data_IF_130540113006
#
_entry.id   IF_130540113006
#
_cell.length_a   1.000
_cell.length_b   1.000
_cell.length_c   1.000
_cell.angle_alpha   90.00
_cell.angle_beta   90.00
_cell.angle_gamma   90.00
#
_symmetry.space_group_name_H-M   'P 1'
#
loop_
_entity.id
_entity.type
_entity.pdbx_description
1 polymer ?
#
# COMPACT_ATOMS: atom_id res chain seq x y z
N UNK A 1 26.39 -2.37 3.40
CA UNK A 1 26.80 -0.86 3.33
C UNK A 1 27.59 -0.23 2.06
N UNK A 2 29.04 0.25 2.59
CA UNK A 2 30.10 0.33 1.66
C UNK A 2 30.10 -0.81 0.72
N UNK A 3 29.85 -1.85 0.75
CA UNK A 3 29.77 -2.27 -0.72
C UNK A 3 29.24 -2.27 -1.60
N UNK A 4 27.47 -2.07 -0.82
CA UNK A 4 26.51 -1.91 -1.54
C UNK A 4 26.48 -0.94 -2.43
N UNK A 5 26.82 0.13 -1.41
CA UNK A 5 26.96 1.12 -1.85
C UNK A 5 28.27 2.06 -3.47
N UNK A 6 29.25 0.99 -3.05
CA UNK A 6 30.14 1.13 -4.29
C UNK A 6 29.65 0.31 -5.52
N UNK A 7 28.77 -0.68 -5.38
CA UNK A 7 27.77 -1.59 -6.40
C UNK A 7 27.23 -0.54 -7.14
N UNK A 8 26.01 0.07 -6.50
CA UNK A 8 25.11 0.70 -6.64
C UNK A 8 25.71 1.70 -7.84
N UNK A 9 26.98 2.35 -6.93
CA UNK A 9 27.90 3.73 -7.92
C UNK A 9 29.05 2.93 -9.16
N UNK A 10 28.94 2.17 -9.21
CA UNK A 10 29.56 1.27 -10.35
C UNK A 10 28.38 0.95 -11.61
N UNK A 11 27.15 0.40 -10.74
CA UNK A 11 25.93 0.60 -11.83
C UNK A 11 25.69 1.60 -12.27
N UNK A 12 25.81 3.18 -11.53
CA UNK A 12 25.28 4.09 -12.18
C UNK A 12 26.38 4.53 -13.36
N UNK A 13 27.16 4.54 -13.15
CA UNK A 13 29.11 4.91 -13.42
C UNK A 13 29.01 4.45 -15.08
N UNK A 14 28.04 2.89 -15.10
CA UNK A 14 28.44 2.13 -16.18
C UNK A 14 26.85 2.36 -16.44
N UNK A 15 26.19 2.93 -16.25
CA UNK A 15 24.56 2.98 -17.34
C UNK A 15 24.70 4.20 -18.10
N UNK A 16 24.21 4.88 -18.84
CA UNK A 16 23.71 5.45 -20.37
C UNK A 16 23.10 5.82 -20.53
N UNK A 17 21.78 5.90 -18.75
CA UNK A 17 20.83 6.29 -18.69
C UNK A 17 20.78 7.30 -17.46
N UNK A 18 20.45 8.81 -17.26
CA UNK A 18 20.31 9.63 -16.73
C UNK A 18 19.33 9.88 -15.56
N UNK A 19 18.19 8.73 -15.66
CA UNK A 19 17.28 9.19 -15.03
C UNK A 19 17.41 7.51 -13.78
N UNK A 20 17.55 8.16 -12.62
CA UNK A 20 18.04 7.54 -11.02
C UNK A 20 17.53 7.78 -9.99
N UNK A 21 16.59 6.95 -9.73
CA UNK A 21 15.51 6.70 -8.21
C UNK A 21 15.75 5.75 -7.35
N UNK A 22 16.72 6.04 -6.30
CA UNK A 22 17.43 5.24 -5.49
C UNK A 22 16.56 5.37 -3.80
N UNK A 23 15.84 3.80 -3.73
CA UNK A 23 15.49 4.26 -2.67
C UNK A 23 15.29 2.60 -1.69
N UNK A 24 15.21 3.31 -0.55
CA UNK A 24 15.30 2.19 0.47
C UNK A 24 15.25 2.65 2.18
N UNK A 25 15.70 1.31 2.71
CA UNK A 25 15.79 1.58 4.13
C UNK A 25 17.80 1.50 3.32
N UNK A 26 18.28 2.83 4.22
CA UNK A 26 19.62 2.96 3.84
C UNK A 26 20.57 2.63 5.41
N UNK A 27 19.54 2.71 6.17
CA UNK A 27 20.28 2.02 7.72
C UNK A 27 21.20 3.53 8.29
N UNK A 28 20.96 4.59 7.43
CA UNK A 28 22.13 5.69 7.83
C UNK A 28 21.22 7.02 7.98
N UNK A 29 21.54 7.86 8.90
CA UNK A 29 21.40 9.54 8.92
C UNK A 29 22.10 10.45 8.24
N UNK A 30 21.21 11.21 7.81
CA UNK A 30 22.22 12.30 6.91
C UNK A 30 22.63 13.60 7.83
N UNK A 31 21.91 13.73 9.13
CA UNK A 31 21.53 14.80 9.85
C UNK A 31 21.44 14.54 11.09
N UNK A 32 22.27 14.66 12.33
CA UNK A 32 21.86 14.50 13.70
C UNK A 32 20.33 14.73 14.12
N UNK A 33 20.11 15.14 13.76
CA UNK A 33 18.59 16.03 14.17
C UNK A 33 17.90 15.01 13.95
N UNK A 34 17.83 13.97 13.23
CA UNK A 34 16.84 12.63 12.35
C UNK A 34 17.19 11.47 12.81
N UNK A 35 18.08 11.58 14.13
CA UNK A 35 17.84 10.72 15.11
C UNK A 35 17.78 11.14 16.24
N UNK A 36 16.41 10.73 17.64
CA UNK A 36 16.69 11.13 18.82
C UNK A 36 16.45 9.60 19.08
N UNK A 37 17.31 9.68 21.11
CA UNK A 37 17.73 8.06 21.14
C UNK A 37 17.50 8.78 23.10
N UNK A 38 17.39 8.00 23.92
CA UNK A 38 16.89 8.10 24.89
C UNK A 38 18.72 8.40 25.81
N UNK A 39 19.22 7.21 25.08
CA UNK A 39 20.86 8.00 25.19
C UNK A 39 21.37 8.86 24.95
N UNK A 40 21.73 9.44 26.12
CA UNK A 40 22.52 11.01 26.08
C UNK A 40 23.21 11.16 24.37
N UNK A 41 22.95 12.12 24.11
CA UNK A 41 23.93 12.94 23.02
C UNK A 41 25.35 12.03 22.64
N UNK A 42 24.87 11.26 21.72
CA UNK A 42 25.90 10.57 20.69
C UNK A 42 26.90 11.79 19.85
N UNK A 43 28.21 12.03 20.15
CA UNK A 43 29.10 12.93 19.49
C UNK A 43 28.70 12.72 17.79
N UNK A 44 29.34 13.43 17.15
CA UNK A 44 29.19 13.28 15.51
C UNK A 44 29.59 12.00 15.13
N UNK A 45 28.81 11.42 14.35
CA UNK A 45 28.51 9.89 13.76
C UNK A 45 29.30 10.32 12.45
N UNK A 46 30.51 9.80 12.55
CA UNK A 46 31.39 9.32 11.30
C UNK A 46 30.32 8.51 9.91
N UNK A 47 30.07 7.72 9.86
CA UNK A 47 29.18 7.51 9.27
C UNK A 47 28.18 8.43 8.25
N UNK A 48 27.64 9.53 9.12
CA UNK A 48 27.14 10.47 8.29
C UNK A 48 27.42 11.67 7.44
N UNK A 49 28.76 11.48 7.53
CA UNK A 49 29.88 12.58 6.66
C UNK A 49 30.35 11.28 5.70
N UNK A 50 30.54 10.55 5.89
CA UNK A 50 30.10 8.84 4.38
C UNK A 50 28.99 8.42 3.81
N UNK A 51 27.69 9.05 4.49
CA UNK A 51 26.78 8.53 3.81
C UNK A 51 26.72 9.82 3.00
N UNK A 52 27.08 10.97 3.20
CA UNK A 52 26.83 12.37 2.67
C UNK A 52 27.67 12.05 1.15
N UNK A 53 28.82 11.99 1.63
CA UNK A 53 30.25 11.43 0.35
C UNK A 53 29.23 10.92 -0.85
N UNK A 54 28.81 9.84 -0.24
CA UNK A 54 28.12 8.31 -0.98
C UNK A 54 27.08 9.45 -2.17
N UNK A 55 26.52 9.99 -1.37
CA UNK A 55 25.24 11.01 -2.10
C UNK A 55 25.38 11.43 -2.77
N UNK A 56 26.72 12.10 -2.81
CA UNK A 56 27.35 13.54 -3.32
C UNK A 56 28.02 12.81 -4.35
N UNK A 57 29.06 11.98 -4.53
CA UNK A 57 29.22 11.33 -5.31
C UNK A 57 28.24 10.47 -6.55
N UNK A 58 27.29 9.69 -6.37
CA UNK A 58 26.41 9.68 -6.73
C UNK A 58 25.65 10.61 -7.36
N UNK A 59 26.16 11.40 -7.18
CA UNK A 59 24.98 12.72 -7.70
C UNK A 59 23.22 12.72 -7.74
N UNK A 60 23.06 12.10 -6.33
CA UNK A 60 21.68 11.84 -6.36
C UNK A 60 21.09 13.51 -5.57
N UNK A 61 20.15 13.52 -4.96
CA UNK A 61 19.54 14.63 -4.23
C UNK A 61 18.28 13.99 -3.53
N UNK A 62 18.47 14.19 -2.08
CA UNK A 62 16.83 14.08 -1.37
C UNK A 62 16.04 14.52 -1.71
N UNK A 63 14.80 13.97 -1.59
CA UNK A 63 13.71 14.48 -2.51
C UNK A 63 13.10 15.25 -1.11
N UNK A 64 12.40 16.02 -0.81
CA UNK A 64 11.62 17.20 -0.06
C UNK A 64 10.79 16.16 0.74
N UNK A 65 10.62 15.90 1.97
CA UNK A 65 9.55 15.30 3.01
C UNK A 65 8.63 15.75 3.40
N UNK A 66 7.15 14.96 3.55
CA UNK A 66 6.36 15.77 3.92
C UNK A 66 5.48 14.23 4.62
N UNK A 67 4.93 14.74 6.10
CA UNK A 67 4.67 13.47 6.88
C UNK A 67 5.01 13.49 8.26
N UNK A 68 5.10 12.06 8.74
CA UNK A 68 6.52 12.12 9.84
C UNK A 68 7.47 12.20 9.71
N UNK A 69 8.31 13.09 10.32
CA UNK A 69 9.86 12.92 10.82
C UNK A 69 10.69 12.07 10.80
N UNK A 70 10.08 10.88 11.01
CA UNK A 70 10.88 9.84 11.46
C UNK A 70 10.60 8.95 10.60
N UNK A 71 11.46 7.88 10.16
CA UNK A 71 10.74 6.65 9.15
C UNK A 71 10.59 5.33 9.84
N UNK A 72 11.89 5.13 10.94
CA UNK A 72 11.82 4.40 12.20
C UNK A 72 11.66 4.65 13.67
N UNK A 73 11.21 3.72 14.22
CA UNK A 73 11.27 3.53 15.52
C UNK A 73 11.26 2.54 16.25
N UNK A 74 12.35 1.63 17.42
CA UNK A 74 12.46 1.11 18.17
C UNK A 74 11.28 0.67 18.63
N UNK A 75 11.22 -0.75 18.82
CA UNK A 75 9.65 -1.32 19.65
C UNK A 75 9.65 -1.02 20.54
N UNK A 76 10.48 -0.66 21.65
CA UNK A 76 10.22 -0.05 23.04
C UNK A 76 10.26 1.40 23.10
N UNK A 77 10.23 1.95 21.68
CA UNK A 77 10.11 3.74 22.10
C UNK A 77 11.34 4.13 22.27
N UNK A 78 12.65 3.97 22.32
CA UNK A 78 14.08 4.83 23.29
C UNK A 78 14.39 5.13 22.58
N UNK A 79 14.26 4.69 20.64
CA UNK A 79 15.06 5.68 19.85
C UNK A 79 14.03 5.62 18.48
N UNK A 80 14.06 6.60 17.68
CA UNK A 80 13.52 6.76 16.21
C UNK A 80 14.66 7.60 15.58
N UNK A 81 14.58 7.33 13.97
CA UNK A 81 15.62 7.42 12.91
C UNK A 81 15.14 8.00 11.64
N UNK A 82 15.53 8.57 10.85
CA UNK A 82 15.05 8.77 9.81
C UNK A 82 15.93 8.30 8.70
N UNK A 83 15.74 6.70 8.09
CA UNK A 83 15.86 5.75 7.61
C UNK A 83 15.85 5.25 5.94
N UNK A 84 14.63 5.76 6.19
CA UNK A 84 14.09 5.26 4.58
C UNK A 84 14.00 6.40 3.58
N UNK A 85 14.49 6.72 2.60
CA UNK A 85 14.80 7.62 1.75
C UNK A 85 14.42 7.43 0.28
N UNK A 86 14.03 7.81 -0.13
CA UNK A 86 14.40 8.26 -1.81
C UNK A 86 15.43 9.32 -2.62
N UNK A 87 16.20 8.87 -3.00
CA UNK A 87 17.40 9.83 -3.89
C UNK A 87 17.20 10.01 -5.44
N UNK A 88 16.89 11.23 -5.90
CA UNK A 88 16.91 11.18 -7.26
C UNK A 88 17.62 11.84 -8.16
N UNK A 89 18.10 11.33 -9.16
CA UNK A 89 19.16 12.88 -10.08
C UNK A 89 18.28 14.04 -10.80
N UNK A 90 19.28 14.64 -11.07
CA UNK A 90 18.84 15.69 -11.66
C UNK A 90 18.24 15.31 -12.47
N UNK A 91 18.27 14.55 -13.71
CA UNK A 91 17.24 14.32 -14.49
C UNK A 91 16.23 14.05 -14.35
N UNK A 92 15.55 12.88 -13.34
CA UNK A 92 14.68 13.07 -12.60
C UNK A 92 13.72 14.51 -12.40
N UNK A 93 14.66 15.12 -11.48
CA UNK A 93 13.63 16.12 -11.19
C UNK A 93 13.47 17.08 -12.48
N UNK A 94 14.09 17.15 -13.55
CA UNK A 94 13.37 17.68 -15.27
C UNK A 94 12.15 17.26 -15.19
N UNK A 95 12.36 15.82 -15.33
CA UNK A 95 11.30 15.11 -15.68
C UNK A 95 9.87 15.33 -14.94
N UNK A 96 10.02 15.54 -13.48
CA UNK A 96 9.35 15.52 -12.53
C UNK A 96 9.53 15.89 -11.40
N UNK A 97 9.91 17.77 -11.59
CA UNK A 97 9.84 18.72 -11.03
C UNK A 97 9.36 18.34 -9.56
N UNK A 98 8.21 18.49 -9.29
CA UNK A 98 7.15 18.28 -7.93
C UNK A 98 7.92 17.02 -7.01
N UNK A 99 8.40 15.94 -7.44
CA UNK A 99 8.94 15.16 -6.73
C UNK A 99 8.74 15.26 -5.27
N UNK A 100 8.05 14.59 -4.35
CA UNK A 100 8.20 14.47 -3.29
C UNK A 100 7.54 13.79 -2.37
N UNK A 101 8.54 13.32 -1.19
CA UNK A 101 8.27 11.89 -0.28
C UNK A 101 7.49 12.16 0.71
N UNK A 102 6.27 11.31 0.72
CA UNK A 102 5.62 11.31 1.65
C UNK A 102 5.66 10.31 2.88
N UNK A 103 5.94 10.12 4.56
CA UNK A 103 6.09 9.33 5.00
C UNK A 103 4.88 8.97 6.05
N UNK A 104 4.15 8.17 5.33
CA UNK A 104 2.85 7.36 6.06
C UNK A 104 2.99 7.44 7.30
N UNK A 105 1.94 7.08 8.04
CA UNK A 105 1.35 6.51 9.44
C UNK A 105 1.96 5.05 9.45
N UNK A 106 2.71 4.80 10.96
CA UNK A 106 3.61 3.59 10.82
C UNK A 106 2.25 2.30 11.41
N UNK A 107 2.41 1.37 10.43
CA UNK A 107 1.33 0.45 11.05
C UNK A 107 2.14 -0.81 12.01
N UNK A 108 1.87 -1.82 11.45
CA UNK A 108 2.75 -3.03 11.68
C UNK A 108 3.92 -3.38 11.78
N UNK A 109 4.69 -2.73 11.30
CA UNK A 109 6.16 -2.40 11.06
C UNK A 109 6.99 -1.29 12.08
N UNK A 110 8.27 -1.68 12.48
CA UNK A 110 9.28 -1.07 13.46
C UNK A 110 9.62 0.36 12.03
N UNK A 111 9.33 0.09 11.08
CA UNK A 111 9.29 1.35 9.70
C UNK A 111 8.10 1.79 9.74
N UNK A 112 7.72 3.59 8.78
CA UNK A 112 7.00 3.83 8.18
C UNK A 112 7.07 3.77 6.62
N UNK A 113 6.01 3.27 5.93
CA UNK A 113 6.03 3.30 4.83
C UNK A 113 6.55 4.60 4.12
N UNK A 114 7.28 5.02 2.76
CA UNK A 114 7.61 5.76 2.26
C UNK A 114 6.65 5.64 0.60
N UNK A 115 6.10 7.23 0.58
CA UNK A 115 5.77 6.83 -0.95
C UNK A 115 6.37 8.49 -1.24
N UNK A 116 6.98 7.88 -2.76
CA UNK A 116 7.43 9.12 -3.70
C UNK A 116 6.46 9.24 -4.58
N UNK A 117 5.83 10.70 -4.44
CA UNK A 117 5.07 11.34 -5.74
C UNK A 117 5.43 12.71 -6.00
N UNK A 118 5.33 12.50 -7.47
CA UNK A 118 5.00 13.38 -8.47
C UNK A 118 3.95 13.93 -8.23
N UNK A 119 3.61 15.35 -9.79
CA UNK A 119 2.42 15.96 -10.22
C UNK A 119 1.25 14.40 -10.43
N UNK A 120 -0.13 15.01 -9.60
CA UNK A 120 -1.13 14.42 -9.84
C UNK A 120 -1.47 14.24 -11.48
N UNK A 121 -0.93 13.27 -11.90
CA UNK A 121 -1.11 13.41 -13.65
C UNK A 121 -2.53 12.65 -13.77
N UNK A 122 -3.51 13.61 -14.35
CA UNK A 122 -4.85 12.88 -14.69
C UNK A 122 -4.06 12.15 -15.82
N UNK A 123 -4.00 10.31 -15.34
CA UNK A 123 -4.02 9.36 -16.98
C UNK A 123 -5.76 9.15 -17.06
N UNK A 124 -6.46 10.29 -16.79
CA UNK A 124 -8.16 9.85 -17.34
C UNK A 124 -8.64 8.70 -16.53
N UNK A 125 -10.12 8.74 -17.06
CA UNK A 125 -11.08 8.08 -16.46
C UNK A 125 -10.37 6.25 -15.97
N UNK A 126 -10.31 5.83 -14.65
CA UNK A 126 -10.02 5.16 -14.11
C UNK A 126 -10.52 3.56 -15.18
N UNK A 127 -9.46 2.85 -15.58
CA UNK A 127 -10.13 1.59 -16.03
C UNK A 127 -10.85 0.88 -15.24
N UNK A 128 -11.83 0.33 -16.03
CA UNK A 128 -12.87 -0.74 -15.22
C UNK A 128 -12.08 -1.75 -14.69
N UNK A 129 -11.64 -2.19 -13.71
CA UNK A 129 -11.47 -3.72 -13.70
C UNK A 129 -12.48 -4.87 -12.66
N UNK A 130 -12.57 -5.71 -12.59
CA UNK A 130 -13.29 -6.98 -11.99
C UNK A 130 -12.43 -7.41 -10.67
N UNK A 131 -12.63 -7.21 -9.55
CA UNK A 131 -11.40 -7.85 -8.22
C UNK A 131 -11.58 -9.06 -8.27
N UNK A 132 -10.31 -9.77 -7.70
CA UNK A 132 -10.80 -11.42 -8.15
C UNK A 132 -11.28 -11.72 -6.93
N UNK A 133 -11.92 -11.37 -5.76
CA UNK A 133 -12.37 -11.28 -4.77
C UNK A 133 -13.95 -11.53 -4.95
N UNK A 134 -14.56 -10.77 -5.85
CA UNK A 134 -16.11 -10.46 -6.59
C UNK A 134 -16.55 -11.61 -7.18
N UNK A 135 -15.47 -12.45 -7.70
CA UNK A 135 -15.74 -13.67 -8.08
C UNK A 135 -16.26 -14.72 -7.32
N UNK A 136 -15.74 -14.79 -5.97
CA UNK A 136 -16.28 -15.55 -4.85
C UNK A 136 -17.75 -14.99 -3.77
N UNK A 137 -17.85 -14.10 -4.43
CA UNK A 137 -18.76 -13.39 -3.95
C UNK A 137 -20.25 -13.52 -4.40
N UNK A 138 -21.31 -14.14 -4.09
CA UNK A 138 -22.70 -14.96 -4.43
C UNK A 138 -23.48 -13.91 -5.16
N UNK A 139 -23.65 -12.49 -4.26
CA UNK A 139 -23.92 -11.17 -4.85
C UNK A 139 -23.31 -10.71 -6.04
N UNK A 140 -22.58 -10.85 -6.33
CA UNK A 140 -21.71 -10.78 -7.88
C UNK A 140 -22.07 -11.62 -8.89
N UNK A 141 -22.17 -13.30 -8.36
CA UNK A 141 -22.05 -14.00 -9.42
C UNK A 141 -23.99 -13.90 -9.97
N UNK A 142 -24.71 -13.70 -8.70
CA UNK A 142 -26.51 -13.50 -9.03
C UNK A 142 -26.65 -12.11 -9.80
N UNK A 143 -25.59 -11.00 -9.72
CA UNK A 143 -26.52 -9.73 -9.99
C UNK A 143 -25.36 -10.10 -11.84
N UNK A 144 -24.45 -11.15 -12.03
CA UNK A 144 -24.10 -11.16 -13.36
C UNK A 144 -24.91 -12.26 -13.94
N UNK A 145 -24.99 -13.01 -13.37
CA UNK A 145 -26.50 -14.03 -14.25
C UNK A 145 -27.72 -13.33 -15.04
N UNK A 146 -28.01 -12.30 -13.81
CA UNK A 146 -29.40 -11.95 -14.03
C UNK A 146 -29.61 -10.51 -14.86
N UNK A 147 -28.19 -9.96 -14.45
CA UNK A 147 -28.34 -8.43 -15.63
C UNK A 147 -27.63 -9.23 -17.35
N UNK A 148 -26.98 -10.24 -16.98
CA UNK A 148 -26.25 -11.11 -18.42
C UNK A 148 -28.28 -11.55 -18.85
N UNK A 149 -28.26 -12.23 -18.02
CA UNK A 149 -29.40 -13.01 -18.57
C UNK A 149 -30.67 -12.38 -19.26
N UNK A 150 -31.05 -11.02 -18.57
CA UNK A 150 -32.10 -10.16 -18.62
C UNK A 150 -32.18 -9.12 -19.74
N UNK A 151 -30.73 -8.91 -20.32
CA UNK A 151 -30.88 -7.55 -21.44
C UNK A 151 -30.73 -8.15 -22.64
N UNK A 152 -31.37 -7.95 -23.56
CA UNK A 152 -31.56 -8.83 -25.35
C UNK A 152 -31.45 -7.74 -25.85
N UNK A 153 -30.55 -6.72 -25.83
CA UNK A 153 -30.78 -5.55 -27.31
C UNK A 153 -31.12 -5.98 -28.60
N UNK A 154 -31.73 -5.49 -29.19
CA UNK A 154 -31.74 -6.12 -30.69
C UNK A 154 -30.59 -5.32 -31.90
N UNK A 155 -30.81 -6.48 -32.77
CA UNK A 155 -29.56 -6.06 -33.85
C UNK A 155 -28.54 -7.61 -34.21
N UNK A 156 -27.74 -7.19 -34.75
CA UNK A 156 -26.76 -8.59 -35.34
C UNK A 156 -25.81 -8.69 -34.19
N UNK A 157 -25.09 -9.91 -33.81
CA UNK A 157 -24.54 -10.24 -32.87
C UNK A 157 -24.07 -9.88 -31.93
N UNK A 158 -22.66 -9.37 -32.99
CA UNK A 158 -21.46 -7.67 -32.30
C UNK A 158 -22.11 -6.67 -31.56
N UNK A 159 -23.65 -6.16 -32.25
CA UNK A 159 -23.69 -5.06 -31.49
C UNK A 159 -24.54 -5.67 -29.79
N UNK A 160 -25.14 -6.70 -30.30
CA UNK A 160 -25.77 -7.49 -29.22
C UNK A 160 -24.49 -7.95 -27.94
N UNK A 161 -23.48 -8.03 -28.31
CA UNK A 161 -22.63 -8.62 -27.20
C UNK A 161 -21.58 -7.14 -26.79
N UNK A 162 -21.67 -6.46 -27.52
CA UNK A 162 -21.04 -5.00 -27.43
C UNK A 162 -22.18 -4.54 -25.99
N UNK A 163 -23.30 -4.26 -26.33
CA UNK A 163 -24.30 -3.71 -25.49
C UNK A 163 -24.46 -4.36 -24.05
N UNK A 164 -24.13 -6.03 -24.28
CA UNK A 164 -24.26 -7.29 -23.18
C UNK A 164 -23.26 -6.57 -22.19
N UNK A 165 -22.29 -6.05 -22.61
CA UNK A 165 -20.74 -5.76 -22.02
C UNK A 165 -21.07 -4.82 -21.20
N UNK A 166 -21.49 -3.50 -21.74
CA UNK A 166 -21.42 -2.28 -21.69
C UNK A 166 -22.82 -2.14 -20.66
N UNK A 167 -23.88 -2.99 -20.74
CA UNK A 167 -24.56 -2.94 -19.55
C UNK A 167 -24.36 -3.65 -18.37
N UNK A 168 -23.91 -5.18 -18.52
CA UNK A 168 -22.94 -5.41 -17.59
C UNK A 168 -21.59 -4.87 -16.26
N UNK A 169 -21.20 -3.75 -17.51
CA UNK A 169 -20.12 -3.09 -16.56
C UNK A 169 -20.62 -1.74 -15.94
N UNK A 170 -21.84 -1.40 -16.22
CA UNK A 170 -22.20 -0.14 -15.08
C UNK A 170 -23.43 -0.59 -14.26
N UNK A 171 -23.53 -2.17 -14.38
CA UNK A 171 -24.17 -2.48 -13.35
C UNK A 171 -23.39 -3.43 -11.82
N UNK A 172 -22.30 -3.43 -12.86
CA UNK A 172 -21.02 -3.99 -11.63
C UNK A 172 -20.43 -2.65 -11.11
N UNK A 173 -20.68 -1.35 -11.79
CA UNK A 173 -19.87 -0.25 -11.13
C UNK A 173 -20.99 -0.21 -10.00
N UNK A 174 -22.10 0.01 -9.87
CA UNK A 174 -23.11 0.44 -9.41
C UNK A 174 -23.03 -0.46 -8.28
N UNK A 175 -22.87 -2.11 -8.44
CA UNK A 175 -23.38 -2.40 -7.51
C UNK A 175 -21.95 -2.51 -6.54
N UNK A 176 -20.06 -2.25 -7.12
CA UNK A 176 -19.51 -2.05 -6.43
C UNK A 176 -19.51 -1.01 -5.33
N UNK A 177 -19.83 0.14 -5.87
CA UNK A 177 -19.67 1.26 -4.69
C UNK A 177 -21.17 1.14 -3.44
N UNK A 178 -22.22 0.51 -3.86
CA UNK A 178 -23.20 -0.11 -2.93
C UNK A 178 -22.66 -0.96 -1.66
N UNK A 179 -21.69 -2.19 -2.32
CA UNK A 179 -21.37 -2.92 -1.60
C UNK A 179 -19.76 -2.56 -0.87
N UNK A 180 -19.45 -1.82 -1.18
CA UNK A 180 -17.83 -1.59 -0.51
C UNK A 180 -18.85 -0.69 1.19
N UNK A 181 -19.67 0.19 0.92
CA UNK A 181 -20.14 1.00 2.26
C UNK A 181 -20.71 -0.19 2.74
N UNK A 182 -21.81 -1.00 2.57
CA UNK A 182 -22.01 -2.20 3.16
C UNK A 182 -21.24 -2.72 3.72
N UNK A 183 -20.20 -3.52 3.31
CA UNK A 183 -18.79 -4.38 3.78
C UNK A 183 -17.88 -3.41 4.58
N UNK A 184 -17.65 -2.21 4.78
CA UNK A 184 -17.39 -1.53 5.49
C UNK A 184 -17.78 -1.15 6.75
N UNK A 185 -19.16 -1.65 6.95
CA UNK A 185 -20.31 -1.23 8.21
C UNK A 185 -19.85 -2.47 8.77
N UNK A 186 -20.33 -3.52 7.71
CA UNK A 186 -20.20 -4.86 8.04
C UNK A 186 -18.88 -5.29 8.88
N UNK A 187 -17.81 -4.68 8.50
CA UNK A 187 -16.43 -5.11 9.47
C UNK A 187 -16.50 -4.80 10.53
N UNK A 188 -16.78 -3.15 10.51
CA UNK A 188 -17.21 -2.28 11.74
C UNK A 188 -17.90 -3.42 12.83
N UNK A 189 -19.28 -3.83 12.77
CA UNK A 189 -20.11 -4.53 13.31
C UNK A 189 -19.78 -5.57 13.92
N UNK A 190 -19.02 -6.21 12.88
CA UNK A 190 -18.19 -7.71 13.41
C UNK A 190 -17.35 -7.19 14.51
N UNK A 191 -16.25 -6.46 14.43
CA UNK A 191 -15.14 -6.02 15.19
C UNK A 191 -15.60 -5.70 16.51
N UNK A 192 -17.00 -4.94 15.98
CA UNK A 192 -17.65 -3.91 17.52
C UNK A 192 -18.25 -5.24 18.32
N UNK A 193 -19.18 -6.58 18.02
CA UNK A 193 -19.79 -7.56 18.35
C UNK A 193 -18.29 -8.63 19.05
N UNK A 194 -17.55 -8.45 18.22
CA UNK A 194 -16.48 -9.45 18.79
C UNK A 194 -15.96 -9.23 20.24
N UNK A 195 -15.23 -7.31 20.00
CA UNK A 195 -15.12 -6.95 21.44
C UNK A 195 -16.01 -6.66 22.51
N UNK A 196 -17.06 -6.86 22.27
CA UNK A 196 -17.97 -6.83 23.05
C UNK A 196 -18.56 -8.03 23.75
N UNK A 197 -17.99 -9.48 23.48
CA UNK A 197 -18.68 -10.09 23.37
C UNK A 197 -17.21 -10.77 24.50
N UNK A 198 -15.68 -10.33 23.73
CA UNK A 198 -14.81 -10.85 24.60
C UNK A 198 -14.46 -9.85 26.01
N UNK A 199 -15.05 -8.46 25.70
CA UNK A 199 -15.29 -7.81 27.47
C UNK A 199 -16.06 -8.71 28.33
N UNK A 200 -17.25 -8.97 27.84
CA UNK A 200 -18.27 -9.70 28.41
C UNK A 200 -17.72 -10.84 29.44
N UNK A 201 -16.37 -11.81 28.48
CA UNK A 201 -16.09 -12.81 29.59
C UNK A 201 -14.95 -12.68 30.55
N UNK A 202 -14.18 -11.18 30.17
CA UNK A 202 -13.11 -11.42 31.08
C UNK A 202 -13.16 -11.44 32.38
N UNK A 203 -14.54 -11.85 33.10
CA UNK A 203 -14.35 -12.03 34.40
C UNK A 203 -15.13 -13.23 34.86
N UNK A 204 -15.54 -14.48 33.90
CA UNK A 204 -16.33 -15.82 33.63
C UNK A 204 -16.02 -16.39 32.21
N UNK A 205 -16.51 -17.78 32.61
CA UNK A 205 -15.99 -18.47 31.62
C UNK A 205 -17.18 -18.64 30.51
N UNK A 206 -16.48 -18.72 29.26
CA UNK A 206 -17.73 -18.73 28.18
C UNK A 206 -18.88 -19.88 28.01
N UNK A 207 -19.81 -19.69 27.57
CA UNK A 207 -20.84 -20.48 27.12
C UNK A 207 -20.89 -21.05 25.79
N UNK A 208 -20.86 -22.50 25.77
CA UNK A 208 -20.92 -23.38 24.64
C UNK A 208 -21.31 -22.37 23.26
N UNK A 209 -22.38 -21.86 22.92
CA UNK A 209 -23.03 -20.71 22.21
C UNK A 209 -22.30 -19.41 21.76
N UNK A 210 -21.63 -18.77 23.10
CA UNK A 210 -20.84 -17.65 22.59
C UNK A 210 -19.46 -18.51 22.42
N UNK A 211 -18.85 -19.37 22.41
CA UNK A 211 -18.18 -20.28 21.69
C UNK A 211 -17.80 -20.19 19.91
N UNK A 212 -19.35 -20.78 19.93
CA UNK A 212 -19.96 -21.12 18.58
C UNK A 212 -19.82 -19.89 17.59
N UNK A 213 -20.81 -18.77 18.61
CA UNK A 213 -20.36 -16.98 18.28
C UNK A 213 -19.68 -16.35 18.21
N UNK A 214 -18.73 -16.75 18.68
CA UNK A 214 -17.29 -16.30 18.55
C UNK A 214 -16.46 -16.84 17.15
N UNK A 215 -16.75 -18.09 17.41
CA UNK A 215 -15.83 -18.78 15.91
C UNK A 215 -16.21 -18.56 14.51
N UNK A 216 -17.78 -18.13 14.39
CA UNK A 216 -18.28 -17.75 13.40
C UNK A 216 -17.92 -16.36 13.29
N UNK A 217 -17.86 -14.83 14.49
CA UNK A 217 -17.65 -13.90 13.51
C UNK A 217 -16.28 -13.86 13.69
N UNK A 218 -15.15 -14.54 14.25
CA UNK A 218 -13.86 -14.85 13.81
C UNK A 218 -13.55 -14.61 12.14
N UNK A 219 -14.59 -15.74 11.76
CA UNK A 219 -14.50 -16.66 10.42
C UNK A 219 -15.09 -15.49 9.50
N UNK A 220 -15.94 -14.26 9.77
CA UNK A 220 -16.52 -13.67 9.04
C UNK A 220 -15.35 -12.42 8.85
N UNK A 221 -14.81 -12.24 10.04
CA UNK A 221 -13.85 -10.80 10.23
C UNK A 221 -12.59 -11.87 9.06
N UNK A 222 -12.34 -12.50 9.19
CA UNK A 222 -10.77 -13.19 8.37
C UNK A 222 -11.23 -13.07 7.18
N UNK A 223 -12.76 -13.74 6.43
CA UNK A 223 -12.63 -13.44 5.03
C UNK A 223 -13.04 -11.99 5.06
N UNK A 224 -13.24 -11.04 5.35
CA UNK A 224 -13.44 -10.09 5.14
C UNK A 224 -12.30 -9.28 5.35
N UNK A 225 -11.10 -9.33 5.80
CA UNK A 225 -9.67 -9.14 6.08
C UNK A 225 -9.43 -9.41 4.64
N UNK A 226 -9.08 -10.89 4.14
CA UNK A 226 -8.87 -11.99 3.38
C UNK A 226 -9.22 -10.93 1.83
N UNK A 227 -10.67 -10.40 1.69
CA UNK A 227 -11.25 -9.99 0.68
C UNK A 227 -10.04 -8.54 0.45
N UNK A 228 -10.25 -7.98 1.05
CA UNK A 228 -9.19 -6.66 1.70
C UNK A 228 -7.86 -6.88 0.82
N UNK A 229 -7.14 -7.75 1.82
CA UNK A 229 -5.77 -8.10 0.90
C UNK A 229 -5.95 -8.56 -0.17
N UNK A 230 -6.77 -9.51 -0.94
CA UNK A 230 -7.07 -9.75 -2.53
C UNK A 230 -6.84 -8.27 -3.33
N UNK A 231 -7.66 -7.81 -2.98
CA UNK A 231 -8.07 -6.24 -3.38
C UNK A 231 -6.64 -5.76 -3.26
N UNK A 232 -6.15 -5.29 -2.31
CA UNK A 232 -4.62 -4.70 -2.30
C UNK A 232 -3.70 -5.51 -2.87
N UNK A 233 -3.58 -6.73 -3.05
CA UNK A 233 -2.55 -7.46 -4.06
C UNK A 233 -2.87 -7.10 -5.53
N UNK A 234 -4.27 -6.72 -6.16
CA UNK A 234 -4.27 -6.68 -7.16
C UNK A 234 -4.15 -4.95 -7.83
N UNK A 235 -4.40 -4.11 -6.66
CA UNK A 235 -4.28 -3.13 -6.95
C UNK A 235 -2.69 -2.95 -7.37
N UNK A 236 -2.15 -3.35 -6.51
CA UNK A 236 -0.42 -3.29 -6.39
C UNK A 236 0.18 -3.74 -7.53
N UNK A 237 -0.63 -4.62 -8.00
CA UNK A 237 -0.38 -5.59 -9.28
C UNK A 237 1.09 -6.30 -8.40
N UNK A 238 1.21 -6.94 -7.70
CA UNK A 238 1.54 -7.89 -7.14
C UNK A 238 2.22 -9.11 -7.97
N UNK A 239 1.11 -9.54 -8.63
CA UNK A 239 1.44 -10.57 -9.60
C UNK A 239 1.98 -10.32 -10.60
N UNK A 240 2.38 -9.01 -11.41
CA UNK A 240 3.03 -8.38 -12.45
C UNK A 240 4.64 -8.72 -11.84
N UNK A 241 4.89 -8.66 -10.60
CA UNK A 241 6.30 -8.48 -10.02
C UNK A 241 6.82 -9.82 -10.18
N UNK A 242 6.19 -10.45 -10.73
CA UNK A 242 6.49 -12.63 -10.70
C UNK A 242 5.94 -13.32 -11.83
N UNK A 243 4.84 -12.93 -12.59
CA UNK A 243 4.17 -13.31 -13.90
C UNK A 243 4.39 -12.46 -15.16
N UNK A 244 5.08 -11.25 -15.07
CA UNK A 244 5.63 -10.11 -16.32
C UNK A 244 4.09 -9.66 -16.94
N UNK A 245 4.52 -9.56 -17.98
CA UNK A 245 2.51 -8.06 -18.62
C UNK A 245 2.22 -9.31 -19.04
#
# INVERSE_FOLDING_TARGET
KRQQWDEILQLKTSSQEGLWCVVGDFNSIRHQDERVSAAQFVGPDPSISEFNSWISEMALEEVRSIGRKFTWFRPNGSAMSRLDRFLLSDEWFLQWPDSTQFVLDRDFSDHCPILLKSKNIDWGPKPFKVMDWWLKDKGFQQLVEQKWGNYHPPGWGGFVLNHKIKHLKQSIKSWSLTNREANARTVQNIKKELNDLETGLIDRAPSQEELILKKSLQGQLWDAAYAYESMLRQKARVKWLKEGD
#
